data_IF_519159366700
#
_entry.id   IF_519159366700
#
_cell.length_a   1.000
_cell.length_b   1.000
_cell.length_c   1.000
_cell.angle_alpha   90.00
_cell.angle_beta   90.00
_cell.angle_gamma   90.00
#
_symmetry.space_group_name_H-M   'P 1'
#
loop_
_entity.id
_entity.type
_entity.pdbx_description
1 polymer ?
#
# COMPACT_ATOMS: atom_id res chain seq x y z
N UNK A 1 3.49 16.20 14.78
CA UNK A 1 3.50 14.73 14.61
C UNK A 1 1.95 14.97 14.33
N UNK A 2 1.49 15.31 13.26
CA UNK A 2 -0.03 14.99 12.74
C UNK A 2 -0.48 13.50 12.53
N UNK A 3 -1.35 13.25 12.98
CA UNK A 3 -1.49 11.38 13.07
C UNK A 3 -1.72 10.99 11.58
N UNK A 4 -0.93 9.84 11.50
CA UNK A 4 -0.84 8.81 10.34
C UNK A 4 -2.11 8.53 10.24
N UNK A 5 -3.37 9.35 8.88
CA UNK A 5 -4.59 8.50 8.67
C UNK A 5 -4.41 7.47 7.42
N UNK A 6 -4.30 6.15 8.00
CA UNK A 6 -4.52 5.01 7.02
C UNK A 6 -5.84 4.96 6.65
N UNK A 7 -5.60 4.78 5.70
CA UNK A 7 -6.67 4.95 5.18
C UNK A 7 -6.73 3.43 4.13
N UNK A 8 -6.82 2.18 5.07
CA UNK A 8 -6.53 0.68 4.61
C UNK A 8 -8.30 0.40 3.78
N UNK A 9 -8.22 -0.71 2.84
CA UNK A 9 -9.42 -0.98 2.49
C UNK A 9 -8.93 -2.56 2.65
N UNK A 10 -9.98 -3.16 3.51
CA UNK A 10 -9.65 -5.23 3.21
C UNK A 10 -10.91 -5.36 2.29
N UNK A 11 -10.45 -6.41 1.61
CA UNK A 11 -11.19 -7.42 0.88
C UNK A 11 -11.40 -8.90 1.68
N UNK A 12 -12.11 -9.52 1.65
CA UNK A 12 -12.75 -11.00 2.69
C UNK A 12 -12.21 -11.92 1.78
N UNK A 13 -11.34 -12.56 1.93
CA UNK A 13 -10.80 -13.80 1.34
C UNK A 13 -11.40 -15.12 1.95
N UNK A 14 -10.81 -16.75 2.07
CA UNK A 14 -11.59 -17.58 2.84
C UNK A 14 -11.28 -18.15 3.92
N UNK A 15 -12.04 -18.17 5.13
CA UNK A 15 -11.82 -18.16 6.23
C UNK A 15 -10.66 -18.67 6.82
N UNK A 16 -10.31 -19.89 5.80
CA UNK A 16 -8.91 -21.09 6.34
C UNK A 16 -7.61 -20.44 6.06
N UNK A 17 -7.55 -19.14 5.15
CA UNK A 17 -5.94 -18.67 4.74
C UNK A 17 -5.28 -17.83 5.57
N UNK A 18 -4.33 -18.19 6.61
CA UNK A 18 -3.83 -17.68 7.27
C UNK A 18 -2.62 -16.40 6.44
N UNK A 19 -2.64 -16.52 4.95
CA UNK A 19 -2.13 -15.68 4.33
C UNK A 19 -3.09 -14.34 3.84
N UNK A 20 -2.32 -12.96 4.24
CA UNK A 20 -2.97 -11.98 4.05
C UNK A 20 -2.02 -11.15 2.81
N UNK A 21 -2.44 -10.60 1.58
CA UNK A 21 -1.82 -10.06 0.52
C UNK A 21 -2.01 -8.02 0.48
N UNK A 22 -0.85 -7.98 0.89
CA UNK A 22 -0.65 -6.24 0.75
C UNK A 22 -0.44 -6.28 -0.87
N UNK A 23 -0.75 -4.75 -1.07
CA UNK A 23 -1.07 -4.47 -2.36
C UNK A 23 -0.64 -3.01 -2.03
N UNK A 24 0.30 -2.58 -2.61
CA UNK A 24 1.25 -1.47 -3.23
C UNK A 24 1.17 -1.20 -4.42
N UNK A 25 0.34 0.04 -4.81
CA UNK A 25 -0.11 0.18 -5.50
C UNK A 25 1.48 0.96 -7.09
N UNK A 26 1.48 1.15 -8.15
CA UNK A 26 2.52 2.12 -8.57
C UNK A 26 2.21 3.09 -8.67
N UNK A 27 3.21 4.35 -8.63
CA UNK A 27 3.03 5.78 -8.44
C UNK A 27 2.32 6.55 -9.84
N UNK A 28 1.15 7.34 -9.16
CA UNK A 28 0.50 7.64 -10.19
C UNK A 28 -0.35 7.11 -9.85
N UNK A 29 -1.02 6.13 -9.50
CA UNK A 29 -1.94 5.03 -9.35
C UNK A 29 -2.61 5.16 -8.21
N UNK A 30 -3.66 4.53 -7.69
CA UNK A 30 -4.87 4.59 -6.36
C UNK A 30 -4.59 3.03 -5.90
N UNK A 31 -5.23 2.91 -5.02
CA UNK A 31 -5.13 1.48 -3.61
C UNK A 31 -6.05 0.49 -4.35
N UNK A 32 -6.88 1.09 -5.60
CA UNK A 32 -8.11 -0.07 -6.25
C UNK A 32 -7.27 -0.43 -7.58
N UNK A 33 -5.69 -0.05 -8.02
CA UNK A 33 -5.10 -0.42 -9.19
C UNK A 33 -4.81 -2.02 -9.56
N UNK A 34 -4.50 -2.43 -8.55
CA UNK A 34 -4.25 -3.60 -8.44
C UNK A 34 -5.55 -4.84 -8.34
N UNK A 35 -6.39 -4.99 -7.59
CA UNK A 35 -7.57 -5.55 -7.56
C UNK A 35 -8.30 -6.23 -8.44
N UNK A 36 -8.02 -6.18 -9.78
CA UNK A 36 -8.04 -6.62 -10.77
C UNK A 36 -7.18 -8.14 -10.98
N UNK A 37 -5.34 -7.62 -11.05
CA UNK A 37 -4.48 -8.55 -10.85
C UNK A 37 -4.42 -10.07 -10.05
N UNK A 38 -5.26 -9.14 -9.20
CA UNK A 38 -4.71 -9.83 -7.41
C UNK A 38 -5.97 -11.08 -7.18
N UNK A 39 -7.45 -10.09 -7.86
CA UNK A 39 -8.16 -11.53 -7.76
C UNK A 39 -8.17 -12.72 -8.80
N UNK A 40 -7.30 -12.55 -9.79
CA UNK A 40 -6.69 -13.66 -10.83
C UNK A 40 -5.76 -14.32 -10.07
N UNK A 41 -4.72 -13.70 -9.66
CA UNK A 41 -3.07 -14.30 -9.33
C UNK A 41 -3.52 -14.83 -7.84
N UNK A 42 -4.68 -14.47 -7.08
CA UNK A 42 -4.82 -14.67 -5.06
C UNK A 42 -6.49 -14.74 -5.12
N UNK A 43 -6.87 -15.40 -5.82
CA UNK A 43 -8.40 -15.49 -5.52
C UNK A 43 -9.08 -15.55 -4.34
N UNK A 44 -8.25 -16.58 -3.33
CA UNK A 44 -8.83 -17.08 -2.00
C UNK A 44 -8.16 -15.86 -0.93
N UNK A 45 -7.35 -15.21 -1.17
CA UNK A 45 -6.82 -14.98 -0.20
C UNK A 45 -7.63 -13.19 0.39
N UNK A 46 -6.92 -12.85 1.91
CA UNK A 46 -7.28 -11.68 1.74
C UNK A 46 -6.36 -10.25 1.59
N UNK A 47 -7.23 -9.96 1.15
CA UNK A 47 -6.36 -8.49 0.12
C UNK A 47 -6.74 -6.69 1.05
N UNK A 48 -5.13 -6.55 1.27
CA UNK A 48 -5.46 -5.34 1.95
C UNK A 48 -4.78 -4.54 1.31
N UNK A 49 -5.12 -3.66 0.65
CA UNK A 49 -4.95 -2.48 -0.35
C UNK A 49 -5.00 -1.31 0.59
N UNK A 50 -3.40 -0.89 0.28
CA UNK A 50 -2.64 0.42 0.95
C UNK A 50 -2.73 1.55 0.00
N UNK A 51 -3.32 2.85 0.41
CA UNK A 51 -3.38 4.02 -0.11
C UNK A 51 -1.86 5.38 0.18
N UNK A 52 -1.44 5.45 -0.95
CA UNK A 52 -0.25 6.31 -0.97
C UNK A 52 -0.75 7.43 -0.56
N UNK A 53 -0.06 8.46 0.04
CA UNK A 53 -0.38 9.81 0.78
C UNK A 53 0.28 11.17 -0.07
N UNK A 54 1.06 10.71 -0.84
CA UNK A 54 1.75 11.87 -1.55
C UNK A 54 0.87 12.27 -3.04
N UNK A 55 0.49 13.34 -3.15
CA UNK A 55 0.06 13.60 -4.43
C UNK A 55 1.19 13.15 -6.12
N UNK A 56 0.66 12.54 -6.72
CA UNK A 56 1.99 12.44 -7.61
C UNK A 56 0.81 12.22 -9.17
N UNK A 57 1.54 13.29 -9.88
CA UNK A 57 0.74 13.11 -11.23
C UNK A 57 -0.60 12.57 -11.41
N UNK A 58 -1.37 11.68 -11.47
CA UNK A 58 -2.44 11.71 -11.43
C UNK A 58 -3.31 11.25 -10.36
N UNK A 59 -2.76 10.38 -9.72
CA UNK A 59 -2.62 9.57 -8.34
C UNK A 59 -2.14 9.62 -7.44
N UNK A 60 -1.51 8.47 -6.65
CA UNK A 60 -0.69 8.67 -5.33
C UNK A 60 0.36 7.98 -5.57
N UNK A 61 1.30 8.02 -4.57
CA UNK A 61 2.62 7.71 -4.62
C UNK A 61 2.61 7.09 -2.60
N UNK A 62 3.54 6.02 -2.60
CA UNK A 62 3.82 6.28 -1.06
C UNK A 62 5.51 6.91 -0.93
N UNK A 63 6.41 7.48 -1.56
CA UNK A 63 7.45 8.71 -1.16
C UNK A 63 7.17 9.30 -2.52
N UNK A 64 8.29 10.24 -1.96
CA UNK A 64 8.78 11.44 -3.70
C UNK A 64 9.93 11.04 -4.33
N UNK A 65 9.04 11.35 -5.68
CA UNK A 65 10.34 11.15 -6.54
C UNK A 65 10.70 12.07 -7.00
N UNK A 66 12.25 12.05 -7.41
CA UNK A 66 12.59 13.30 -8.58
C UNK A 66 11.40 13.38 -9.64
N UNK A 67 11.26 14.37 -10.20
CA UNK A 67 10.45 14.70 -11.40
C UNK A 67 10.89 13.43 -12.76
N UNK A 68 12.37 13.11 -12.59
CA UNK A 68 12.51 11.93 -13.40
C UNK A 68 12.35 10.81 -13.55
N UNK A 69 11.25 10.28 -12.16
CA UNK A 69 10.85 9.54 -11.25
C UNK A 69 12.32 8.51 -10.65
N UNK A 70 13.64 9.26 -10.25
CA UNK A 70 14.70 8.49 -9.56
C UNK A 70 13.86 9.00 -7.96
N UNK A 71 14.20 7.91 -7.53
CA UNK A 71 13.87 7.70 -5.76
C UNK A 71 14.75 9.22 -5.19
N UNK A 72 14.30 9.93 -4.12
CA UNK A 72 14.38 10.45 -3.38
C UNK A 72 15.19 10.25 -1.79
N UNK A 73 16.59 9.77 -2.08
CA UNK A 73 16.82 8.46 -0.96
C UNK A 73 16.69 9.00 0.06
N UNK A 74 16.59 10.14 0.85
CA UNK A 74 16.40 11.05 2.18
C UNK A 74 15.11 10.49 2.48
N UNK A 75 14.21 10.88 1.96
CA UNK A 75 12.72 10.86 2.21
C UNK A 75 12.73 9.45 2.59
N UNK A 76 12.63 8.33 1.25
CA UNK A 76 13.12 6.80 1.29
C UNK A 76 12.97 6.15 2.68
N UNK A 77 14.15 6.94 2.96
CA UNK A 77 14.91 6.33 4.55
C UNK A 77 13.76 7.01 5.81
N UNK A 78 13.49 8.00 5.69
CA UNK A 78 12.98 8.40 6.81
C UNK A 78 11.29 7.74 7.01
N UNK A 79 10.49 7.59 5.69
CA UNK A 79 9.52 7.04 5.64
C UNK A 79 9.00 5.57 5.75
N UNK A 80 10.22 4.48 5.83
CA UNK A 80 10.15 2.92 5.63
C UNK A 80 9.94 2.52 7.58
N UNK A 81 10.79 4.15 8.40
CA UNK A 81 10.49 3.82 9.97
C UNK A 81 8.97 3.91 10.58
N UNK A 82 8.10 4.94 9.42
CA UNK A 82 6.86 4.78 9.63
C UNK A 82 5.44 3.73 8.98
N UNK A 83 6.22 3.01 8.53
CA UNK A 83 4.93 1.87 7.62
C UNK A 83 4.53 0.87 9.14
N UNK A 84 4.26 0.65 9.94
CA UNK A 84 3.61 -0.03 11.02
C UNK A 84 3.92 -1.91 10.63
N UNK A 85 4.31 -1.80 11.16
CA UNK A 85 5.04 -3.46 10.92
C UNK A 85 3.30 -4.45 10.93
N UNK A 86 3.23 -4.86 9.80
CA UNK A 86 1.66 -5.43 9.53
C UNK A 86 1.97 -6.44 10.91
N UNK A 87 2.75 -6.81 11.51
CA UNK A 87 2.94 -8.05 12.34
C UNK A 87 2.40 -7.41 14.08
N UNK A 88 1.43 -6.03 13.95
CA UNK A 88 1.23 -5.34 15.21
C UNK A 88 -0.14 -5.31 15.19
N UNK A 89 -0.89 -6.15 14.33
CA UNK A 89 -2.40 -6.31 13.90
C UNK A 89 -2.58 -7.47 14.60
N UNK A 90 -2.43 -7.54 15.97
CA UNK A 90 -3.45 -8.42 17.11
C UNK A 90 -5.07 -8.63 16.80
N UNK A 91 -5.27 -10.19 16.84
CA UNK A 91 -6.31 -10.59 15.88
C UNK A 91 -7.91 -9.88 16.73
#
# INVERSE_FOLDING_TARGET
MDAIDLTTTTWPGREDSSVVVLLLHGSGQDETSLLGFTRDACPDRTLVAERGRIPWEHGLAFFRCHPDRSLDEDERRGDTDDVPRLADVEG
#
